data_IF_924351625406
#
_entry.id   IF_924351625406
#
_cell.length_a   1.000
_cell.length_b   1.000
_cell.length_c   1.000
_cell.angle_alpha   90.00
_cell.angle_beta   90.00
_cell.angle_gamma   90.00
#
_symmetry.space_group_name_H-M   'P 1'
#
loop_
_entity.id
_entity.type
_entity.pdbx_description
1 polymer ?
#
# COMPACT_ATOMS: atom_id res chain seq x y z
N UNK A 1 22.06 26.78 5.63
CA UNK A 1 21.91 27.20 6.49
C UNK A 1 23.06 26.38 7.23
N UNK A 2 23.34 26.39 8.58
CA UNK A 2 24.21 25.49 9.46
C UNK A 2 23.36 24.79 10.77
N UNK A 3 23.44 23.76 10.96
CA UNK A 3 22.80 23.07 11.99
C UNK A 3 23.74 22.04 12.50
N UNK A 4 23.91 22.26 14.05
CA UNK A 4 24.64 21.54 14.96
C UNK A 4 24.27 20.33 15.27
N UNK A 5 25.14 19.03 14.91
CA UNK A 5 24.14 17.61 15.82
C UNK A 5 24.98 17.97 17.12
N UNK A 6 24.03 16.96 17.63
CA UNK A 6 24.29 16.42 19.25
C UNK A 6 25.46 15.11 19.70
N UNK A 7 26.34 15.39 20.32
CA UNK A 7 27.53 14.57 20.42
C UNK A 7 26.89 13.17 20.48
N UNK A 8 26.79 12.33 19.78
CA UNK A 8 27.17 10.76 20.20
C UNK A 8 28.56 9.97 20.35
N UNK A 9 28.65 9.01 21.33
CA UNK A 9 29.71 8.32 21.86
C UNK A 9 29.88 7.29 20.98
N UNK A 10 29.09 6.68 20.21
CA UNK A 10 28.93 5.78 18.90
C UNK A 10 29.70 6.33 17.62
N UNK A 11 29.86 7.85 17.29
CA UNK A 11 30.49 8.13 16.20
C UNK A 11 31.50 9.27 16.60
N UNK A 12 32.74 9.44 17.21
CA UNK A 12 33.45 10.50 18.19
C UNK A 12 34.24 11.16 17.13
N UNK A 13 34.35 10.74 15.91
CA UNK A 13 35.19 11.33 14.58
C UNK A 13 33.93 12.22 13.82
N UNK A 14 33.14 12.15 13.91
CA UNK A 14 31.49 12.61 12.69
C UNK A 14 31.16 14.48 12.98
N UNK A 15 31.88 14.87 12.30
CA UNK A 15 31.83 16.96 11.64
C UNK A 15 30.23 16.93 12.10
N UNK A 16 30.17 17.57 13.65
CA UNK A 16 28.91 18.08 14.12
C UNK A 16 28.27 19.25 13.23
N UNK A 17 28.15 19.51 12.05
CA UNK A 17 27.80 20.37 11.47
C UNK A 17 27.72 20.07 10.19
N UNK A 18 26.53 20.05 10.12
CA UNK A 18 25.56 19.79 8.64
C UNK A 18 25.03 21.27 8.03
N UNK A 19 25.78 21.54 6.83
CA UNK A 19 25.53 22.37 5.93
C UNK A 19 24.65 22.15 5.01
N UNK A 20 23.26 22.50 5.10
CA UNK A 20 22.13 22.39 3.89
C UNK A 20 21.46 23.17 3.21
N UNK A 21 21.04 23.23 2.01
CA UNK A 21 20.02 24.55 1.98
C UNK A 21 19.12 24.67 2.09
N UNK A 22 18.34 25.92 2.30
CA UNK A 22 16.86 26.49 3.31
C UNK A 22 16.33 25.58 2.38
N UNK A 23 15.66 25.66 1.20
CA UNK A 23 14.80 24.68 0.59
C UNK A 23 14.75 23.36 0.76
N UNK A 24 15.88 22.69 1.00
CA UNK A 24 15.92 21.59 1.48
C UNK A 24 15.24 21.54 2.71
N UNK A 25 15.77 21.90 3.77
CA UNK A 25 15.03 21.94 4.88
C UNK A 25 13.99 22.29 5.07
N UNK A 26 13.02 23.59 4.48
CA UNK A 26 11.66 23.78 4.19
C UNK A 26 10.39 22.44 3.61
N UNK A 27 11.65 21.96 2.89
CA UNK A 27 10.86 20.69 2.16
C UNK A 27 10.77 19.67 2.96
N UNK A 28 11.64 19.65 4.07
CA UNK A 28 11.60 18.48 5.41
C UNK A 28 10.77 18.43 6.30
N UNK A 29 10.80 20.40 6.82
CA UNK A 29 9.79 20.17 7.54
C UNK A 29 8.36 20.21 6.97
N UNK A 30 7.96 20.55 5.60
CA UNK A 30 6.89 20.25 5.50
C UNK A 30 6.23 18.77 5.14
N UNK A 31 7.42 18.22 4.80
CA UNK A 31 7.25 16.50 4.84
C UNK A 31 6.42 16.23 6.33
N UNK A 32 7.79 16.48 7.27
CA UNK A 32 7.43 15.90 8.62
C UNK A 32 5.93 16.38 9.21
N UNK A 33 5.60 17.68 8.82
CA UNK A 33 3.74 18.09 8.99
C UNK A 33 3.02 16.85 8.47
N UNK A 34 3.28 16.53 7.17
CA UNK A 34 2.16 15.57 7.07
C UNK A 34 1.82 14.79 7.83
N UNK A 35 0.44 14.55 7.79
CA UNK A 35 -0.56 13.64 8.39
C UNK A 35 -2.02 13.20 7.99
N UNK A 36 -2.20 12.02 8.48
CA UNK A 36 -3.36 11.13 7.49
C UNK A 36 -3.18 11.40 6.56
N UNK A 37 -4.54 11.45 5.37
CA UNK A 37 -4.30 11.48 4.03
C UNK A 37 -3.46 12.35 3.28
N UNK A 38 -2.56 13.16 3.61
CA UNK A 38 -1.62 13.91 2.66
C UNK A 38 -0.30 12.91 2.89
N UNK A 39 -0.22 12.52 3.98
CA UNK A 39 1.02 11.43 4.35
C UNK A 39 0.67 10.04 3.50
N UNK A 40 -0.40 9.34 3.63
CA UNK A 40 -0.46 8.69 3.11
C UNK A 40 -0.22 8.45 1.52
N UNK A 41 -1.02 9.22 0.79
CA UNK A 41 -0.81 10.24 -0.62
C UNK A 41 0.99 10.18 -0.77
N UNK A 42 1.42 11.21 0.19
CA UNK A 42 3.18 11.21 -0.12
C UNK A 42 3.36 10.00 0.06
N UNK A 43 3.47 8.64 0.73
CA UNK A 43 3.95 7.56 1.40
C UNK A 43 3.61 6.74 -0.26
N UNK A 44 3.01 6.94 -0.93
CA UNK A 44 2.56 5.81 -1.77
C UNK A 44 3.44 6.26 -3.27
N UNK A 45 3.41 7.40 -3.26
CA UNK A 45 4.03 8.20 -5.05
C UNK A 45 5.46 7.81 -4.37
N UNK A 46 6.49 8.51 -3.00
CA UNK A 46 7.57 7.68 -2.84
C UNK A 46 7.65 6.22 -3.15
N UNK A 47 6.71 5.61 -2.73
CA UNK A 47 6.67 3.66 -2.61
C UNK A 47 6.86 3.59 -4.28
N UNK A 48 6.07 4.08 -5.11
CA UNK A 48 5.80 3.63 -6.72
C UNK A 48 6.79 4.52 -7.38
N UNK A 49 7.32 5.63 -6.80
CA UNK A 49 9.14 6.38 -7.28
C UNK A 49 10.02 5.77 -7.44
N UNK A 50 10.20 4.49 -7.01
CA UNK A 50 11.62 3.48 -6.34
C UNK A 50 11.85 2.58 -7.42
N UNK A 51 12.67 2.40 -8.06
CA UNK A 51 12.66 1.60 -8.98
C UNK A 51 13.21 0.05 -8.43
N UNK A 52 12.96 -0.39 -7.50
CA UNK A 52 12.47 -1.66 -6.94
C UNK A 52 11.26 -1.96 -6.76
N UNK A 53 10.91 -1.08 -6.57
CA UNK A 53 9.16 -1.58 -5.89
C UNK A 53 8.52 -1.68 -7.57
N UNK A 54 8.83 -1.31 -8.29
CA UNK A 54 8.16 -0.99 -9.59
C UNK A 54 8.56 -1.84 -10.58
N UNK A 55 10.40 -2.90 -10.14
CA UNK A 55 10.52 -3.96 -10.68
C UNK A 55 9.54 -5.44 -9.53
N UNK A 56 9.53 -4.91 -8.66
CA UNK A 56 8.44 -6.33 -7.84
C UNK A 56 7.07 -6.09 -8.63
N UNK A 57 6.53 -4.88 -8.77
CA UNK A 57 5.23 -4.79 -9.38
C UNK A 57 5.04 -5.54 -10.91
N UNK A 58 6.25 -5.44 -11.51
CA UNK A 58 5.99 -5.61 -12.77
C UNK A 58 5.96 -7.51 -12.88
N UNK A 59 7.16 -7.98 -11.97
CA UNK A 59 6.90 -9.11 -12.07
C UNK A 59 5.91 -9.98 -11.28
N UNK A 60 5.29 -9.30 -10.67
CA UNK A 60 3.79 -9.67 -9.58
C UNK A 60 2.57 -9.35 -10.87
N UNK A 61 3.00 -8.77 -12.16
CA UNK A 61 1.62 -7.83 -12.60
C UNK A 61 0.79 -7.11 -12.38
N UNK A 62 0.83 -6.16 -10.93
CA UNK A 62 0.54 -5.35 -10.12
C UNK A 62 0.71 -3.92 -10.82
N UNK A 63 -0.26 -3.19 -11.35
CA UNK A 63 -0.05 -1.98 -11.73
C UNK A 63 -0.11 -0.41 -10.78
N UNK A 64 0.65 1.27 -11.28
CA UNK A 64 0.17 2.02 -10.28
C UNK A 64 -1.02 1.86 -9.97
N UNK A 65 -2.08 1.59 -10.68
CA UNK A 65 -4.04 2.24 -10.71
C UNK A 65 -4.13 1.50 -9.83
N UNK A 66 -4.09 0.22 -9.35
CA UNK A 66 -4.32 -0.54 -8.82
C UNK A 66 -3.70 -0.60 -7.23
N UNK A 67 -2.14 0.25 -7.11
CA UNK A 67 -1.79 0.17 -5.96
C UNK A 67 -2.53 2.11 -4.92
N UNK A 68 -2.65 2.91 -6.25
CA UNK A 68 -3.17 4.29 -5.54
C UNK A 68 -4.70 4.23 -5.35
N UNK A 69 -5.62 2.99 -6.40
CA UNK A 69 -6.85 2.61 -5.42
C UNK A 69 -6.99 2.02 -4.25
N UNK A 70 -6.44 0.80 -3.80
CA UNK A 70 -5.90 0.30 -2.41
C UNK A 70 -6.05 1.84 -1.19
N UNK A 71 -4.86 2.53 -1.44
CA UNK A 71 -4.10 3.45 -0.72
C UNK A 71 -5.15 4.29 -0.29
N UNK A 72 -6.12 5.04 -1.56
CA UNK A 72 -6.82 5.82 -2.16
C UNK A 72 -7.94 6.08 -1.60
N UNK A 73 -8.90 4.69 -1.78
CA UNK A 73 -10.03 4.37 -2.46
C UNK A 73 -10.66 3.76 -1.04
N UNK A 74 -9.88 3.52 0.27
CA UNK A 74 -10.54 2.69 1.80
C UNK A 74 -11.03 3.52 1.77
N UNK A 75 -11.93 4.64 2.00
CA UNK A 75 -12.82 5.01 3.14
C UNK A 75 -14.27 5.65 3.28
N UNK A 76 -14.71 3.96 2.94
CA UNK A 76 -16.67 3.56 2.54
C UNK A 76 -17.14 2.71 2.94
N UNK A 77 -16.16 1.36 3.11
CA UNK A 77 -16.57 0.05 3.42
C UNK A 77 -15.79 -0.51 4.84
N UNK A 78 -15.74 0.30 5.81
CA UNK A 78 -15.32 -0.29 7.04
C UNK A 78 -15.57 0.70 8.65
N UNK A 79 -16.38 1.66 8.39
CA UNK A 79 -17.11 1.89 9.29
C UNK A 79 -18.31 2.23 9.61
N UNK A 80 -19.17 1.08 9.58
CA UNK A 80 -20.81 1.05 9.30
C UNK A 80 -20.97 -0.62 9.03
N UNK A 81 -20.24 -1.91 9.65
CA UNK A 81 -20.48 -3.21 9.75
C UNK A 81 -20.78 -3.72 10.95
N UNK A 82 -21.43 -3.24 11.72
CA UNK A 82 -22.54 -3.82 12.75
C UNK A 82 -23.79 -3.22 12.97
N UNK A 83 -24.29 -3.24 11.38
CA UNK A 83 -25.78 -4.00 11.56
C UNK A 83 -26.44 -4.39 10.13
N UNK A 84 -27.42 -5.53 10.49
CA UNK A 84 -28.21 -6.61 9.34
C UNK A 84 -26.55 -6.99 8.37
N UNK A 85 -26.71 -8.55 8.33
CA UNK A 85 -28.14 -9.09 8.05
C UNK A 85 -28.16 -8.95 6.88
N UNK A 86 -28.03 -10.32 6.24
CA UNK A 86 -27.92 -11.37 4.67
C UNK A 86 -28.21 -10.08 3.29
N UNK A 87 -27.65 -10.78 2.42
CA UNK A 87 -27.52 -11.55 1.02
C UNK A 87 -27.23 -10.70 -0.12
N UNK A 88 -27.15 -10.85 -0.83
CA UNK A 88 -26.93 -10.33 -2.58
C UNK A 88 -25.92 -9.51 -2.87
N UNK A 89 -24.90 -9.47 -3.43
CA UNK A 89 -24.60 -10.27 -4.55
C UNK A 89 -24.53 -9.51 -5.31
N UNK A 90 -23.04 -9.13 -6.24
CA UNK A 90 -22.80 -8.82 -7.89
C UNK A 90 -21.67 -8.67 -7.74
N UNK A 91 -20.67 -9.28 -8.39
CA UNK A 91 -19.36 -9.41 -9.29
C UNK A 91 -19.94 -9.11 -10.69
N UNK A 92 -19.80 -8.27 -10.57
CA UNK A 92 -19.73 -7.88 -11.84
C UNK A 92 -18.18 -8.44 -12.91
N UNK A 93 -18.61 -9.53 -13.77
CA UNK A 93 -17.05 -10.33 -14.63
C UNK A 93 -17.65 -10.21 -15.98
N UNK A 94 -17.21 -9.16 -16.39
CA UNK A 94 -17.07 -9.30 -18.30
C UNK A 94 -15.94 -10.23 -18.50
N UNK A 95 -16.72 -11.36 -19.64
CA UNK A 95 -15.82 -12.18 -20.33
C UNK A 95 -16.76 -13.37 -20.61
N UNK A 96 -17.07 -13.58 -22.03
CA UNK A 96 -17.62 -14.57 -22.85
C UNK A 96 -16.81 -15.85 -22.48
N UNK A 97 -17.65 -17.08 -22.64
CA UNK A 97 -17.16 -18.38 -23.46
C UNK A 97 -18.02 -19.72 -23.28
N UNK A 98 -18.95 -19.57 -24.26
CA UNK A 98 -19.85 -21.04 -24.09
C UNK A 98 -19.27 -22.49 -23.74
N UNK A 99 -20.66 -22.70 -22.68
CA UNK A 99 -20.94 -24.29 -23.12
C UNK A 99 -20.27 -25.19 -22.13
N UNK A 100 -20.70 -25.85 -20.79
CA UNK A 100 -20.29 -26.61 -20.70
C UNK A 100 -21.39 -27.05 -19.35
N UNK A 101 -21.90 -28.25 -19.44
CA UNK A 101 -22.99 -28.47 -17.81
C UNK A 101 -22.15 -28.79 -17.10
N UNK A 102 -22.54 -29.23 -15.82
CA UNK A 102 -22.07 -29.07 -14.50
C UNK A 102 -22.43 -30.92 -14.53
N UNK A 103 -21.14 -31.64 -14.77
CA UNK A 103 -21.01 -33.34 -14.10
C UNK A 103 -21.30 -33.07 -12.54
N UNK A 104 -22.66 -33.97 -12.62
CA UNK A 104 -22.93 -34.73 -10.83
C UNK A 104 -21.30 -34.85 -10.14
N UNK A 105 -21.80 -34.76 -8.72
CA UNK A 105 -20.51 -35.12 -7.64
C UNK A 105 -20.22 -36.59 -7.65
N UNK A 106 -18.70 -36.78 -7.35
CA UNK A 106 -18.52 -38.24 -7.20
C UNK A 106 -18.61 -38.31 -5.81
N UNK A 107 -19.21 -39.57 -5.20
CA UNK A 107 -18.69 -39.80 -3.57
C UNK A 107 -17.85 -40.18 -3.08
N UNK A 108 -17.64 -39.59 -1.47
CA UNK A 108 -16.47 -39.88 -0.87
C UNK A 108 -16.36 -41.42 -0.53
N UNK A 109 -15.48 -42.34 -0.71
CA UNK A 109 -15.72 -43.20 -0.03
C UNK A 109 -15.39 -43.22 1.53
N UNK A 110 -16.24 -44.14 2.07
CA UNK A 110 -16.04 -44.10 3.69
C UNK A 110 -15.18 -44.91 4.08
N UNK A 111 -14.37 -44.73 5.39
CA UNK A 111 -13.09 -45.27 5.87
C UNK A 111 -13.99 -45.88 7.05
N UNK A 112 -14.41 -47.40 6.98
CA UNK A 112 -14.14 -48.30 8.47
C UNK A 112 -12.96 -48.64 8.65
N UNK A 113 -13.22 -48.88 9.95
CA UNK A 113 -12.69 -50.22 10.72
C UNK A 113 -13.16 -49.49 12.00
#
# INVERSE_FOLDING_TARGET
MQVHLQARASHPGLTRTLTAPLGELDRAIAKDKLTGKELTDFFVEEMLADPMIRLVMDADGVCEAEVRALYFGTRGAAADENATGRMAGSIVTHGAHTGMSPRSGSPRPGIGE
#
